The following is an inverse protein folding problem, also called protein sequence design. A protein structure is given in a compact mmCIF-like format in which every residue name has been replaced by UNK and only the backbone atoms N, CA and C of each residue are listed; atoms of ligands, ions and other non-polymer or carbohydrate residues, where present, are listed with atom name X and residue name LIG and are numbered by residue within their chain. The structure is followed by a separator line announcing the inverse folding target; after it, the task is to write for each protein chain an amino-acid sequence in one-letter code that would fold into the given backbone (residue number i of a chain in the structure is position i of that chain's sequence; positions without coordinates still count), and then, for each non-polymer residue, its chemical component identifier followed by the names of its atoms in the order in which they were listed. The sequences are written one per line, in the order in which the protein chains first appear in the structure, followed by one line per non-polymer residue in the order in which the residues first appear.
data_IF_164148457425
#
_entry.id   IF_164148457425
#
_cell.length_a   1.000
_cell.length_b   1.000
_cell.length_c   1.000
_cell.angle_alpha   90.00
_cell.angle_beta   90.00
_cell.angle_gamma   90.00
#
_symmetry.space_group_name_H-M   'P 1'
#
loop_
_entity.id
_entity.type
_entity.pdbx_description
1 polymer ?
#
# COMPACT_ATOMS: atom_id res chain seq x y z
N UNK A 1 84.59 -19.37 40.16
CA UNK A 1 85.15 -19.87 39.05
C UNK A 1 83.31 -20.41 38.21
N UNK A 2 82.67 -19.99 37.10
CA UNK A 2 82.04 -20.04 36.09
C UNK A 2 80.58 -19.82 36.62
N UNK A 3 79.96 -19.21 35.68
CA UNK A 3 78.07 -19.29 35.37
C UNK A 3 77.38 -20.60 34.74
N UNK A 4 76.28 -20.58 35.17
CA UNK A 4 75.34 -20.39 34.16
C UNK A 4 73.60 -20.78 34.77
N UNK A 5 72.60 -20.42 34.21
CA UNK A 5 71.28 -20.72 34.28
C UNK A 5 70.19 -19.44 34.50
N UNK A 6 69.69 -19.00 33.89
CA UNK A 6 68.49 -18.87 32.73
C UNK A 6 67.22 -19.49 33.64
N UNK A 7 66.80 -18.34 33.28
CA UNK A 7 64.94 -18.99 33.19
C UNK A 7 64.31 -17.23 34.19
N UNK A 8 63.16 -17.02 33.41
CA UNK A 8 61.64 -16.09 33.50
C UNK A 8 61.95 -14.43 32.60
N UNK A 9 61.63 -15.24 31.93
CA UNK A 9 60.56 -14.58 30.28
C UNK A 9 58.90 -14.38 30.91
N UNK A 10 58.76 -12.75 31.19
CA UNK A 10 57.72 -12.37 31.21
C UNK A 10 56.47 -13.39 30.49
N UNK A 11 55.14 -12.82 31.01
CA UNK A 11 54.15 -13.64 30.43
C UNK A 11 53.31 -12.21 29.03
N UNK A 12 53.36 -12.87 28.42
CA UNK A 12 53.08 -12.12 26.82
C UNK A 12 51.13 -12.61 26.76
N UNK A 13 50.33 -11.63 27.27
CA UNK A 13 49.76 -11.62 26.78
C UNK A 13 48.68 -11.12 25.13
N UNK A 14 48.54 -11.48 24.49
CA UNK A 14 48.03 -10.98 23.10
C UNK A 14 47.48 -12.23 22.30
N UNK A 15 45.81 -12.06 21.99
CA UNK A 15 45.42 -12.58 20.70
C UNK A 15 44.22 -13.37 21.03
N UNK A 16 43.55 -12.62 21.80
CA UNK A 16 41.66 -13.06 21.86
C UNK A 16 41.63 -13.35 20.03
N UNK A 17 41.28 -14.49 19.49
CA UNK A 17 40.59 -14.30 18.14
C UNK A 17 39.10 -15.30 18.33
N UNK A 18 38.10 -14.80 19.04
CA UNK A 18 36.64 -15.12 18.77
C UNK A 18 36.26 -15.72 17.44
N UNK A 19 36.04 -16.85 17.27
CA UNK A 19 35.50 -16.96 15.89
C UNK A 19 34.24 -16.87 15.55
N UNK A 20 33.80 -15.41 15.34
CA UNK A 20 32.77 -15.63 15.22
C UNK A 20 32.01 -15.65 13.79
N UNK A 21 31.16 -16.89 13.90
CA UNK A 21 30.77 -17.42 12.13
C UNK A 21 29.11 -16.05 12.68
N UNK A 22 29.34 -15.30 11.43
CA UNK A 22 28.03 -14.76 11.01
C UNK A 22 27.63 -15.14 10.20
N UNK A 23 26.27 -15.92 10.92
CA UNK A 23 25.68 -16.57 9.97
C UNK A 23 24.69 -15.80 9.08
N UNK A 24 25.69 -15.77 8.18
CA UNK A 24 24.29 -15.10 7.01
C UNK A 24 23.16 -15.49 6.64
N UNK A 25 22.33 -15.06 7.21
CA UNK A 25 20.41 -15.85 6.99
C UNK A 25 20.79 -15.49 5.55
N UNK A 26 20.71 -16.78 4.57
CA UNK A 26 20.38 -16.50 3.59
C UNK A 26 18.91 -15.63 3.52
N UNK A 27 18.27 -14.50 3.67
CA UNK A 27 16.80 -14.22 3.18
C UNK A 27 16.36 -14.75 2.23
N UNK A 28 15.27 -16.11 2.51
CA UNK A 28 14.76 -16.36 1.42
C UNK A 28 13.95 -15.37 0.80
N UNK A 29 14.67 -15.01 -0.66
CA UNK A 29 13.65 -14.64 -1.49
C UNK A 29 12.46 -15.25 -1.56
N UNK A 30 11.59 -14.66 -1.01
CA UNK A 30 9.65 -14.61 -1.41
C UNK A 30 9.89 -14.85 -2.54
N UNK A 31 9.93 -16.11 -3.48
CA UNK A 31 9.39 -16.16 -4.99
C UNK A 31 7.92 -16.31 -5.09
N UNK A 32 7.45 -14.94 -4.47
CA UNK A 32 5.87 -14.85 -4.67
C UNK A 32 5.87 -14.23 -6.25
N UNK A 33 5.46 -15.52 -6.80
CA UNK A 33 4.59 -15.56 -8.27
C UNK A 33 3.95 -14.30 -8.37
N UNK A 34 4.31 -13.97 -9.62
CA UNK A 34 3.92 -12.40 -10.17
C UNK A 34 2.79 -12.55 -10.01
N UNK A 35 1.76 -11.57 -8.90
CA UNK A 35 0.42 -11.48 -8.49
C UNK A 35 -0.31 -10.81 -10.03
N UNK A 36 -1.05 -10.75 -10.54
CA UNK A 36 -1.48 -10.75 -11.35
C UNK A 36 -1.96 -9.09 -11.67
N UNK A 37 -1.94 -8.82 -12.43
CA UNK A 37 -2.15 -7.10 -12.64
C UNK A 37 -3.92 -7.03 -13.55
N UNK A 38 -4.73 -6.40 -11.86
CA UNK A 38 -6.13 -6.27 -12.35
C UNK A 38 -6.34 -4.98 -13.12
N UNK A 39 -5.88 -4.10 -13.26
CA UNK A 39 -5.49 -2.77 -13.68
C UNK A 39 -4.62 -2.54 -15.32
N UNK A 40 -4.33 -3.93 -15.23
CA UNK A 40 -3.34 -3.78 -16.81
C UNK A 40 -3.56 -3.29 -17.93
N UNK A 41 -5.12 -2.99 -18.62
CA UNK A 41 -5.48 -2.39 -19.52
C UNK A 41 -5.87 -0.93 -19.43
N UNK A 42 -5.42 -0.51 -18.02
CA UNK A 42 -5.83 1.21 -17.64
C UNK A 42 -4.23 2.01 -17.60
N UNK A 43 -4.71 3.20 -18.42
CA UNK A 43 -3.37 3.61 -18.44
C UNK A 43 -3.12 3.92 -17.09
N UNK A 44 -1.30 4.77 -16.92
CA UNK A 44 -0.96 4.54 -15.97
C UNK A 44 -1.72 5.67 -15.02
N UNK A 45 -2.50 6.68 -15.72
CA UNK A 45 -2.94 7.77 -15.55
C UNK A 45 -4.49 7.98 -16.29
N UNK A 46 -5.60 8.48 -15.04
CA UNK A 46 -6.85 8.76 -15.59
C UNK A 46 -7.27 9.42 -15.05
N UNK A 47 -8.00 10.40 -15.60
CA UNK A 47 -8.56 11.59 -15.44
C UNK A 47 -9.62 11.49 -14.47
N UNK A 48 -9.96 12.29 -13.21
CA UNK A 48 -11.23 11.80 -12.54
C UNK A 48 -11.83 12.59 -12.22
N UNK A 49 -13.03 12.95 -12.68
CA UNK A 49 -13.97 14.31 -13.05
C UNK A 49 -14.68 14.75 -10.98
N UNK A 50 -14.12 15.94 -10.34
CA UNK A 50 -14.93 15.97 -9.11
C UNK A 50 -16.18 15.51 -8.49
N UNK A 51 -17.24 15.98 -10.26
CA UNK A 51 -18.53 15.55 -9.77
C UNK A 51 -19.04 14.35 -10.06
N UNK A 52 -17.86 13.18 -10.70
CA UNK A 52 -18.35 11.62 -10.31
C UNK A 52 -17.93 11.15 -8.84
N UNK A 53 -16.77 11.79 -8.43
CA UNK A 53 -15.96 11.76 -6.92
C UNK A 53 -17.66 11.45 -6.29
N UNK A 54 -17.78 13.29 -6.21
CA UNK A 54 -18.99 13.84 -4.78
C UNK A 54 -20.44 13.08 -5.41
N UNK A 55 -20.62 12.75 -6.13
CA UNK A 55 -21.64 11.97 -6.67
C UNK A 55 -21.71 10.78 -5.89
N UNK A 56 -20.82 9.92 -5.54
CA UNK A 56 -20.17 8.77 -4.91
C UNK A 56 -20.87 9.01 -2.97
N UNK A 57 -20.56 10.07 -3.06
CA UNK A 57 -21.14 10.00 -1.47
C UNK A 57 -22.18 10.07 -1.42
N UNK A 58 -23.38 10.32 -2.02
CA UNK A 58 -24.68 10.66 -2.48
C UNK A 58 -24.97 9.17 -2.19
N UNK A 59 -24.49 7.99 -2.37
CA UNK A 59 -25.20 6.81 -2.34
C UNK A 59 -25.28 6.21 -1.11
N UNK A 60 -26.52 5.01 -0.38
CA UNK A 60 -26.73 4.73 0.73
C UNK A 60 -25.73 3.30 0.34
N UNK A 61 -25.49 2.78 1.22
CA UNK A 61 -25.23 1.18 2.08
C UNK A 61 -26.28 0.31 1.42
N UNK A 62 -25.96 -0.37 0.56
CA UNK A 62 -26.83 -1.77 -0.07
C UNK A 62 -26.67 -1.16 -1.53
N UNK A 63 -26.84 0.04 -2.41
CA UNK A 63 -27.17 0.37 -3.03
C UNK A 63 -26.00 0.06 -3.98
N UNK A 64 -26.04 -0.45 -5.38
CA UNK A 64 -25.71 -1.08 -6.68
C UNK A 64 -25.19 0.72 -7.29
N UNK A 65 -23.93 0.79 -8.10
CA UNK A 65 -23.25 2.54 -8.33
C UNK A 65 -22.84 2.19 -9.47
N UNK A 66 -23.03 2.70 -10.87
CA UNK A 66 -21.66 3.08 -11.81
C UNK A 66 -21.16 4.15 -11.84
N UNK A 67 -19.87 4.56 -11.63
CA UNK A 67 -19.38 5.68 -11.68
C UNK A 67 -18.44 5.17 -13.24
N UNK A 68 -18.60 6.26 -14.32
CA UNK A 68 -17.76 6.54 -15.33
C UNK A 68 -16.83 7.35 -15.12
N UNK A 69 -15.71 6.80 -15.10
CA UNK A 69 -14.91 8.14 -14.62
C UNK A 69 -13.97 8.70 -15.83
N UNK A 70 -13.88 7.49 -16.74
CA UNK A 70 -13.61 7.79 -17.98
C UNK A 70 -13.89 7.06 -19.43
N UNK A 71 -13.57 7.54 -20.78
CA UNK A 71 -14.29 5.99 -21.42
C UNK A 71 -13.47 4.73 -21.52
N UNK A 72 -12.56 4.27 -20.69
CA UNK A 72 -12.10 3.20 -20.24
C UNK A 72 -12.04 2.64 -18.51
N UNK A 73 -12.69 3.39 -18.18
CA UNK A 73 -12.64 2.85 -16.55
C UNK A 73 -14.00 3.29 -16.16
N UNK A 74 -14.79 2.02 -16.09
CA UNK A 74 -16.20 2.75 -15.21
C UNK A 74 -16.17 1.72 -13.94
N UNK A 75 -16.46 1.86 -13.00
CA UNK A 75 -16.83 1.44 -12.02
C UNK A 75 -18.07 0.94 -11.17
N UNK A 76 -18.16 -0.09 -11.38
CA UNK A 76 -19.47 -0.48 -11.03
C UNK A 76 -19.18 -1.98 -10.02
N UNK A 77 -20.34 -1.32 -8.98
CA UNK A 77 -20.20 -2.20 -7.74
C UNK A 77 -21.63 -1.86 -6.70
N UNK A 78 -21.13 -2.54 -5.67
CA UNK A 78 -22.42 -2.10 -4.43
C UNK A 78 -21.52 -1.09 -2.93
N UNK A 79 -22.47 -0.33 -2.21
CA UNK A 79 -22.00 0.03 -1.20
C UNK A 79 -21.57 -0.39 -0.63
N UNK A 80 -20.83 -1.11 0.31
CA UNK A 80 -20.93 -2.23 1.29
C UNK A 80 -21.23 -1.38 2.81
N UNK A 81 -20.42 -0.18 2.77
CA UNK A 81 -20.57 0.68 3.93
C UNK A 81 -20.47 2.40 3.43
N UNK A 82 -21.04 3.35 4.09
CA UNK A 82 -20.26 4.70 4.69
C UNK A 82 -20.73 4.75 5.79
N UNK A 83 -19.44 5.40 6.55
CA UNK A 83 -19.05 5.79 7.45
C UNK A 83 -18.44 7.14 7.93
N UNK A 84 -18.61 7.71 8.99
CA UNK A 84 -18.37 8.94 9.21
C UNK A 84 -17.48 9.33 10.32
N UNK A 85 -16.27 8.75 10.48
CA UNK A 85 -15.19 8.35 11.30
C UNK A 85 -15.07 9.65 12.21
N UNK A 86 -15.12 11.05 12.00
CA UNK A 86 -14.82 12.48 11.90
C UNK A 86 -16.00 13.45 11.38
N UNK A 87 -16.36 14.23 11.82
CA UNK A 87 -17.21 15.33 11.92
C UNK A 87 -16.70 15.82 10.19
N UNK A 88 -15.48 15.94 10.11
CA UNK A 88 -14.64 16.45 8.75
C UNK A 88 -14.41 15.12 7.45
N UNK A 89 -14.63 13.90 8.12
CA UNK A 89 -14.26 12.71 7.22
C UNK A 89 -15.13 11.87 6.92
N UNK A 90 -15.51 12.01 5.64
CA UNK A 90 -16.87 11.02 5.56
C UNK A 90 -16.32 9.86 4.43
N UNK A 91 -16.22 8.48 4.98
CA UNK A 91 -16.04 7.52 3.56
C UNK A 91 -16.82 6.31 3.12
N UNK A 92 -16.92 5.80 2.10
CA UNK A 92 -17.76 4.73 1.81
C UNK A 92 -16.60 3.91 0.95
N UNK A 93 -17.35 3.07 1.50
CA UNK A 93 -16.60 1.59 0.60
C UNK A 93 -17.55 0.99 -0.25
N UNK A 94 -16.86 0.52 -1.56
CA UNK A 94 -17.63 -0.16 -2.64
C UNK A 94 -16.78 -1.52 -2.99
N UNK A 95 -17.49 -2.53 -3.24
CA UNK A 95 -17.68 -4.06 -3.73
C UNK A 95 -17.47 -3.57 -5.17
N UNK A 96 -16.48 -3.62 -5.82
CA UNK A 96 -16.49 -3.48 -7.14
C UNK A 96 -16.62 -4.72 -7.79
N UNK A 97 -17.85 -4.93 -8.85
CA UNK A 97 -18.44 -6.48 -9.53
C UNK A 97 -17.86 -6.64 -10.93
N UNK A 98 -17.18 -5.21 -11.51
CA UNK A 98 -16.75 -5.49 -12.81
C UNK A 98 -14.64 -5.29 -12.96
N UNK A 99 -14.46 -5.87 -11.43
CA UNK A 99 -12.79 -6.23 -11.43
C UNK A 99 -12.60 -6.76 -10.40
N UNK A 100 -13.26 -7.93 -10.42
CA UNK A 100 -13.21 -9.08 -9.53
C UNK A 100 -13.22 -9.29 -8.03
N UNK A 101 -14.33 -8.48 -7.37
CA UNK A 101 -14.65 -7.57 -6.43
C UNK A 101 -13.49 -7.47 -5.33
N UNK A 102 -12.63 -6.63 -6.47
CA UNK A 102 -11.76 -5.43 -5.48
C UNK A 102 -12.55 -4.75 -4.51
N UNK A 103 -11.93 -3.81 -3.64
CA UNK A 103 -12.43 -2.91 -3.04
C UNK A 103 -12.07 -1.59 -3.21
N UNK A 104 -12.97 -0.59 -3.48
CA UNK A 104 -13.05 0.69 -3.62
C UNK A 104 -12.94 1.33 -2.15
N UNK A 105 -12.19 2.17 -1.59
CA UNK A 105 -12.63 2.84 -0.48
C UNK A 105 -12.30 4.02 -1.31
N UNK A 106 -13.13 5.54 -0.61
CA UNK A 106 -13.50 6.96 -1.54
C UNK A 106 -13.43 7.52 0.07
N UNK A 107 -12.48 8.78 0.57
CA UNK A 107 -13.00 9.33 1.49
C UNK A 107 -12.99 10.85 0.86
N UNK A 108 -13.75 11.78 1.63
CA UNK A 108 -13.73 13.06 1.61
C UNK A 108 -13.81 13.53 2.86
N UNK A 109 -12.94 14.54 2.95
CA UNK A 109 -12.28 15.45 3.63
C UNK A 109 -12.38 16.75 3.88
N UNK A 110 -13.26 17.63 4.72
CA UNK A 110 -13.53 19.08 4.58
C UNK A 110 -11.93 19.22 5.34
N UNK A 111 -11.82 20.31 5.53
CA UNK A 111 -10.58 21.14 6.01
C UNK A 111 -10.89 21.97 7.08
N UNK A 112 -10.32 23.08 7.41
CA UNK A 112 -10.98 23.55 8.20
C UNK A 112 -11.14 25.30 7.45
N UNK A 113 -10.35 25.15 6.70
CA UNK A 113 -10.11 26.48 5.23
C UNK A 113 -11.87 26.49 4.70
N UNK A 114 -12.29 25.57 5.09
CA UNK A 114 -14.02 24.92 3.91
C UNK A 114 -13.47 24.19 2.78
N UNK A 115 -12.26 24.39 2.25
CA UNK A 115 -12.23 23.14 0.99
C UNK A 115 -12.47 22.04 1.49
N UNK A 116 -12.84 21.09 0.24
CA UNK A 116 -12.70 19.74 0.32
C UNK A 116 -11.48 19.12 -0.66
N UNK A 117 -11.22 17.95 0.11
CA UNK A 117 -10.54 17.17 -0.30
C UNK A 117 -11.09 15.63 -0.95
N UNK A 118 -10.34 14.89 -1.67
CA UNK A 118 -10.72 13.29 -1.66
C UNK A 118 -9.34 12.74 -1.85
N UNK A 119 -10.02 11.35 -1.13
CA UNK A 119 -8.67 10.61 -0.99
C UNK A 119 -9.24 9.05 -1.57
N UNK A 120 -8.44 8.18 -2.37
CA UNK A 120 -9.00 6.57 -2.37
C UNK A 120 -8.11 5.99 -2.99
N UNK A 121 -8.32 4.33 -2.60
CA UNK A 121 -7.70 3.46 -3.06
C UNK A 121 -8.64 2.32 -3.63
N UNK A 122 -8.48 1.65 -4.97
CA UNK A 122 -8.74 0.85 -5.43
C UNK A 122 -8.21 -0.76 -5.43
N UNK A 123 -7.95 -1.44 -4.74
CA UNK A 123 -6.94 -2.66 -4.24
C UNK A 123 -7.87 -3.67 -3.83
N UNK A 124 -7.14 -5.39 -4.74
CA UNK A 124 -7.86 -6.34 -4.78
C UNK A 124 -6.78 -7.10 -4.14
N UNK A 125 -6.91 -8.10 -2.89
CA UNK A 125 -5.44 -8.74 -1.96
C UNK A 125 -4.90 -9.73 -3.20
N UNK A 126 -5.53 -10.46 -4.02
CA UNK A 126 -5.08 -11.13 -4.86
C UNK A 126 -3.98 -10.96 -6.21
N UNK A 127 -4.31 -9.18 -5.78
CA UNK A 127 -3.80 -8.53 -7.81
C UNK A 127 -2.19 -7.95 -7.32
N UNK A 128 -1.25 -7.55 -8.10
CA UNK A 128 -0.31 -7.11 -7.89
C UNK A 128 -0.15 -5.49 -8.25
N UNK A 129 -1.22 -4.92 -8.63
CA UNK A 129 -1.68 -3.78 -8.66
C UNK A 129 -2.73 -3.02 -8.15
N UNK A 130 -2.91 -1.24 -7.77
CA UNK A 130 -3.84 -0.23 -7.13
C UNK A 130 -4.03 0.50 -8.20
N UNK A 131 -5.35 0.90 -7.70
CA UNK A 131 -5.37 2.43 -8.26
C UNK A 131 -5.82 3.20 -7.24
N UNK A 132 -4.82 4.65 -7.21
CA UNK A 132 -4.91 5.83 -6.06
C UNK A 132 -4.88 7.01 -6.71
N UNK A 133 -6.79 7.42 -6.11
CA UNK A 133 -6.76 8.58 -6.35
C UNK A 133 -5.78 9.74 -5.69
N UNK A 134 -5.32 10.68 -6.89
CA UNK A 134 -4.38 11.22 -6.17
C UNK A 134 -5.18 12.82 -7.02
N UNK A 135 -4.93 13.42 -5.73
CA UNK A 135 -4.86 15.31 -6.10
C UNK A 135 -3.77 16.39 -6.81
N UNK A 136 -3.53 16.32 -8.11
CA UNK A 136 -1.99 16.71 -8.16
C UNK A 136 -2.77 18.49 -9.43
N UNK A 137 -2.47 19.53 -9.11
CA UNK A 137 -2.88 20.45 -9.36
C UNK A 137 -3.98 21.48 -9.44
N UNK A 138 -4.82 20.33 -8.21
CA UNK A 138 -6.40 20.84 -8.25
C UNK A 138 -7.23 19.95 -9.11
N UNK A 139 -6.96 19.14 -9.83
CA UNK A 139 -6.81 18.23 -10.68
C UNK A 139 -6.88 16.25 -9.92
N UNK A 140 -8.14 15.49 -9.82
CA UNK A 140 -8.16 14.10 -9.58
C UNK A 140 -7.77 13.06 -10.76
N UNK A 141 -6.86 12.07 -10.27
CA UNK A 141 -6.60 11.45 -11.37
C UNK A 141 -6.68 10.15 -10.16
N UNK A 142 -6.86 8.78 -10.79
CA UNK A 142 -6.84 7.37 -10.63
C UNK A 142 -5.41 7.22 -11.39
N UNK A 143 -4.22 6.77 -10.49
CA UNK A 143 -3.07 6.60 -10.63
C UNK A 143 -2.74 5.04 -10.25
N UNK A 144 -2.17 4.52 -11.57
CA UNK A 144 -1.92 2.91 -11.32
C UNK A 144 -0.64 2.68 -10.66
N UNK A 145 -0.59 1.93 -9.66
CA UNK A 145 0.28 2.04 -8.90
C UNK A 145 0.81 0.22 -8.65
N UNK A 146 2.15 -0.32 -7.95
CA UNK A 146 2.39 -1.45 -7.67
C UNK A 146 1.63 -1.64 -5.91
N UNK A 147 1.12 -2.35 -5.98
CA UNK A 147 0.13 -3.09 -4.09
C UNK A 147 1.37 -2.75 -3.40
N UNK A 148 2.65 -3.66 -3.96
CA UNK A 148 3.97 -3.85 -2.68
C UNK A 148 4.18 -1.97 -2.38
N UNK A 149 4.15 -1.00 -3.44
CA UNK A 149 4.60 0.22 -2.85
C UNK A 149 4.02 1.12 -1.32
N UNK A 150 2.44 0.60 -1.57
CA UNK A 150 1.51 1.30 -1.07
C UNK A 150 1.01 0.30 0.05
N UNK A 151 0.85 -0.50 -0.24
CA UNK A 151 0.15 -1.52 1.22
C UNK A 151 0.94 -2.32 1.60
N UNK A 152 1.47 -2.41 2.66
CA UNK A 152 2.60 -3.63 3.35
C UNK A 152 2.20 -4.80 3.65
N UNK A 153 2.70 -5.81 3.42
CA UNK A 153 2.08 -7.19 3.23
C UNK A 153 2.23 -7.15 4.72
N UNK A 154 1.13 -7.41 5.51
CA UNK A 154 1.46 -7.88 7.17
C UNK A 154 1.09 -9.08 7.34
N UNK A 155 1.91 -10.31 7.48
CA UNK A 155 1.62 -11.83 7.70
C UNK A 155 0.66 -11.59 8.61
N UNK A 156 -0.21 -12.63 8.32
CA UNK A 156 -1.29 -13.08 9.61
C UNK A 156 -0.82 -13.71 10.52
N UNK A 157 -1.09 -13.81 11.60
CA UNK A 157 -0.04 -14.83 12.79
C UNK A 157 -0.60 -15.36 12.37
N UNK A 158 -0.18 -17.05 12.48
CA UNK A 158 -0.19 -18.19 11.98
C UNK A 158 -1.41 -18.84 13.32
#
# INVERSE_FOLDING_TARGET
MKAVLFNGGIVLCLALSLNGFSQQRKIAENTTSPQPLLFKNLQTKTNCSLSVIDKSFNYNKGRQIILNIDSNLTIAGEVLEKSQPDPQVETINVRCTNYNNALLTLSRIKQENGSVSYTGIMHNRASGDVLLLVNENGRYFFKKQQRSLVIADCPLPE
#
